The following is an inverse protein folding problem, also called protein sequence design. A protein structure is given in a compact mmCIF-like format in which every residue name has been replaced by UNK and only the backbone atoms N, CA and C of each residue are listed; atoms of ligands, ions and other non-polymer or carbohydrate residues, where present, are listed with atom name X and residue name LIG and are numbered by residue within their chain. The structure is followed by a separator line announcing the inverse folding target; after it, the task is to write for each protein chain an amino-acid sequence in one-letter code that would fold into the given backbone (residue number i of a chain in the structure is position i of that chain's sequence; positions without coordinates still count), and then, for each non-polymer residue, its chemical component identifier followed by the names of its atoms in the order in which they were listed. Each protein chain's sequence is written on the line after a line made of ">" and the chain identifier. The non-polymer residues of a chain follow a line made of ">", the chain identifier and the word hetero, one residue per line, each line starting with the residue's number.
data_IF_535994033616
#
_entry.id   IF_535994033616
#
_cell.length_a   1.000
_cell.length_b   1.000
_cell.length_c   1.000
_cell.angle_alpha   90.00
_cell.angle_beta   90.00
_cell.angle_gamma   90.00
#
_symmetry.space_group_name_H-M   'P 1'
#
loop_
_entity.id
_entity.type
_entity.pdbx_description
1 polymer ?
#
# COMPACT_ATOMS: atom_id res chain seq x y z
N UNK A 1 -9.06 -19.21 7.82
CA UNK A 1 -10.16 -19.22 7.16
C UNK A 1 -10.56 -20.19 7.30
N UNK A 2 -11.72 -21.01 7.53
CA UNK A 2 -12.26 -22.25 8.39
C UNK A 2 -13.28 -22.53 7.27
N UNK A 3 -13.72 -23.75 6.74
CA UNK A 3 -14.50 -24.24 6.24
C UNK A 3 -15.97 -24.80 7.27
N UNK A 4 -16.65 -24.68 6.92
CA UNK A 4 -18.21 -24.76 7.74
C UNK A 4 -18.74 -25.89 7.07
N UNK A 5 -18.10 -27.29 7.65
CA UNK A 5 -18.63 -28.50 7.76
C UNK A 5 -20.06 -28.76 7.84
N UNK A 6 -20.78 -27.66 9.12
CA UNK A 6 -21.91 -28.07 9.75
C UNK A 6 -23.12 -28.47 8.85
N UNK A 7 -24.32 -28.88 9.30
CA UNK A 7 -25.62 -29.14 8.51
C UNK A 7 -26.57 -28.08 8.41
N UNK A 8 -26.04 -27.17 9.27
CA UNK A 8 -26.72 -25.44 9.85
C UNK A 8 -25.72 -25.08 8.71
N UNK A 9 -26.43 -24.11 7.94
CA UNK A 9 -25.86 -22.91 6.81
C UNK A 9 -26.55 -21.85 7.51
N UNK A 10 -25.05 -20.99 7.85
CA UNK A 10 -25.28 -19.74 8.16
C UNK A 10 -24.84 -18.81 7.14
N UNK A 11 -25.42 -17.40 6.67
CA UNK A 11 -24.67 -16.37 5.54
C UNK A 11 -25.12 -15.56 6.40
N UNK A 12 -23.94 -14.60 5.88
CA UNK A 12 -24.53 -13.12 6.74
C UNK A 12 -22.92 -12.79 7.98
N UNK A 13 -23.22 -12.11 8.37
CA UNK A 13 -22.56 -11.99 10.02
C UNK A 13 -23.56 -12.32 11.15
N UNK A 14 -22.58 -12.74 12.34
CA UNK A 14 -22.44 -13.60 13.01
C UNK A 14 -21.93 -13.37 14.29
N UNK A 15 -22.42 -12.55 14.86
CA UNK A 15 -20.87 -11.54 16.10
C UNK A 15 -19.68 -10.86 15.09
N UNK A 16 -18.46 -11.84 15.77
CA UNK A 16 -17.58 -12.06 15.14
C UNK A 16 -16.93 -12.65 14.14
N UNK A 17 -18.06 -13.94 13.73
CA UNK A 17 -17.81 -14.59 12.20
C UNK A 17 -18.81 -14.05 11.48
N UNK A 18 -18.15 -13.66 10.26
CA UNK A 18 -18.13 -13.60 9.04
C UNK A 18 -18.53 -14.92 8.00
N UNK A 19 -19.86 -15.38 7.58
CA UNK A 19 -20.28 -16.45 6.94
C UNK A 19 -20.50 -16.07 5.66
N UNK A 20 -19.71 -16.59 4.38
CA UNK A 20 -20.27 -16.68 3.00
C UNK A 20 -19.43 -17.59 2.24
N UNK A 21 -20.21 -17.87 1.02
CA UNK A 21 -19.44 -18.80 -0.39
C UNK A 21 -18.54 -18.39 -1.04
N UNK A 22 -17.37 -19.01 -1.03
CA UNK A 22 -16.16 -18.97 -1.74
C UNK A 22 -16.46 -20.12 -2.80
N UNK A 23 -16.69 -20.05 -4.13
CA UNK A 23 -16.89 -21.28 -4.96
C UNK A 23 -17.78 -21.93 -4.69
N UNK A 24 -17.56 -22.78 -4.69
CA UNK A 24 -18.67 -24.18 -3.82
C UNK A 24 -18.11 -24.68 -2.54
N UNK A 25 -17.46 -23.54 -1.87
CA UNK A 25 -17.43 -24.02 -0.39
C UNK A 25 -18.06 -23.09 0.61
N UNK A 26 -18.86 -23.07 1.36
CA UNK A 26 -18.76 -22.39 2.72
C UNK A 26 -17.99 -22.48 3.65
N UNK A 27 -17.88 -21.16 3.86
CA UNK A 27 -16.61 -20.47 4.79
C UNK A 27 -16.88 -19.61 5.40
N UNK A 28 -15.99 -19.80 7.03
CA UNK A 28 -16.32 -18.20 7.59
C UNK A 28 -14.99 -18.13 8.05
N UNK A 29 -14.48 -16.93 8.26
CA UNK A 29 -13.78 -15.81 8.83
C UNK A 29 -14.04 -14.96 10.39
N UNK A 30 -13.28 -14.69 10.65
CA UNK A 30 -13.48 -13.90 11.74
C UNK A 30 -13.70 -12.46 11.29
N UNK A 31 -14.03 -11.58 11.81
CA UNK A 31 -14.23 -10.51 11.19
C UNK A 31 -12.71 -9.86 12.24
N UNK A 32 -12.29 -8.99 11.11
CA UNK A 32 -10.94 -8.15 11.27
C UNK A 32 -11.33 -7.75 12.54
N UNK A 33 -10.20 -7.70 13.27
CA UNK A 33 -10.12 -6.61 14.43
C UNK A 33 -10.05 -5.46 13.57
N UNK A 34 -10.89 -4.33 14.06
CA UNK A 34 -10.39 -2.91 13.51
C UNK A 34 -9.25 -2.90 14.38
N UNK A 35 -8.02 -2.66 13.47
CA UNK A 35 -6.41 -2.51 13.46
C UNK A 35 -6.67 -0.53 13.21
N UNK A 36 -6.29 -0.32 14.37
CA UNK A 36 -6.30 1.47 14.37
C UNK A 36 -4.62 1.52 14.12
N UNK A 37 -4.03 1.81 13.17
CA UNK A 37 -2.76 2.42 12.25
C UNK A 37 -2.68 3.08 12.90
N UNK A 38 -1.32 3.03 13.93
CA UNK A 38 -0.87 4.14 14.43
C UNK A 38 -0.28 5.55 13.45
N UNK A 39 -0.18 6.34 14.62
CA UNK A 39 -0.50 7.51 14.06
C UNK A 39 1.31 7.42 12.58
N UNK A 40 2.37 7.30 13.20
CA UNK A 40 3.28 7.16 12.51
C UNK A 40 3.05 6.03 11.17
N UNK A 41 2.63 4.93 11.55
CA UNK A 41 2.26 4.48 10.25
C UNK A 41 1.53 4.91 9.39
N UNK A 42 0.52 5.63 9.64
CA UNK A 42 -0.42 6.58 8.92
C UNK A 42 0.25 7.43 8.12
N UNK A 43 1.28 8.05 8.54
CA UNK A 43 2.23 9.52 7.89
C UNK A 43 3.54 8.71 7.59
N UNK A 44 3.65 7.59 7.86
CA UNK A 44 4.46 6.68 6.76
C UNK A 44 4.11 6.53 5.83
N UNK A 45 3.04 5.64 5.83
CA UNK A 45 1.57 5.67 4.48
C UNK A 45 1.78 6.88 3.52
N UNK A 46 1.41 7.80 4.15
CA UNK A 46 0.61 9.42 3.29
C UNK A 46 2.50 9.90 2.26
N UNK A 47 3.84 9.61 3.15
CA UNK A 47 5.00 10.10 2.41
C UNK A 47 5.55 8.92 1.60
N UNK A 48 5.49 7.99 1.85
CA UNK A 48 5.36 6.75 0.53
C UNK A 48 4.43 6.99 -0.46
N UNK A 49 2.90 7.68 -0.41
CA UNK A 49 2.26 7.58 -1.71
C UNK A 49 2.46 8.67 -2.33
N UNK A 50 3.13 9.66 -1.60
CA UNK A 50 3.98 10.81 -2.05
C UNK A 50 5.33 10.55 -2.88
N UNK A 51 6.17 9.79 -2.51
CA UNK A 51 7.10 9.15 -3.32
C UNK A 51 6.77 8.54 -4.28
N UNK A 52 5.99 7.30 -4.43
CA UNK A 52 5.30 6.50 -5.79
C UNK A 52 4.96 7.30 -6.80
N UNK A 53 3.37 8.55 -6.15
CA UNK A 53 3.28 9.76 -6.73
C UNK A 53 4.75 10.76 -7.42
N UNK A 54 5.74 10.62 -7.49
CA UNK A 54 6.33 11.56 -7.82
C UNK A 54 7.29 10.65 -9.04
N UNK A 55 7.45 9.51 -8.61
CA UNK A 55 7.95 8.17 -9.36
C UNK A 55 7.29 8.13 -10.49
N UNK A 56 6.22 8.15 -10.21
CA UNK A 56 5.53 7.57 -11.46
C UNK A 56 5.30 8.92 -12.64
N UNK A 57 5.00 9.89 -11.92
CA UNK A 57 5.01 11.13 -12.71
C UNK A 57 6.51 11.41 -13.58
N UNK A 58 7.65 10.86 -13.07
CA UNK A 58 8.75 11.44 -13.92
C UNK A 58 9.36 10.18 -14.88
N UNK A 59 8.49 8.69 -14.64
CA UNK A 59 8.50 7.94 -15.60
C UNK A 59 7.52 8.44 -16.34
N UNK A 60 6.14 8.89 -16.66
CA UNK A 60 5.31 9.48 -17.87
C UNK A 60 5.73 10.42 -18.60
N UNK A 61 6.62 11.39 -17.74
CA UNK A 61 7.47 12.30 -18.33
C UNK A 61 8.18 12.00 -19.53
N UNK A 62 9.28 10.71 -19.00
CA UNK A 62 10.12 9.89 -19.28
C UNK A 62 9.51 9.13 -20.18
N UNK A 63 8.35 8.80 -20.49
CA UNK A 63 7.72 7.64 -21.34
C UNK A 63 8.48 7.02 -21.87
N UNK A 64 8.49 8.02 -23.27
CA UNK A 64 9.33 7.41 -24.93
C UNK A 64 10.88 6.91 -24.41
N UNK A 65 11.70 6.92 -23.37
CA UNK A 65 12.80 6.67 -22.96
C UNK A 65 12.37 5.46 -21.96
N UNK A 66 11.46 5.36 -21.25
CA UNK A 66 11.19 4.56 -20.23
C UNK A 66 10.94 3.09 -21.10
N UNK A 67 10.14 3.20 -22.19
CA UNK A 67 9.59 2.35 -22.81
C UNK A 67 10.96 1.56 -24.06
N UNK A 68 12.11 2.41 -24.24
CA UNK A 68 13.10 2.03 -25.48
C UNK A 68 13.96 1.71 -24.21
N UNK A 69 14.05 2.24 -23.12
CA UNK A 69 15.63 1.75 -22.31
C UNK A 69 15.45 1.38 -21.20
N UNK A 70 14.46 1.11 -20.23
CA UNK A 70 13.64 0.92 -18.97
C UNK A 70 13.25 -0.90 -18.83
N UNK A 71 14.49 -1.14 -17.90
CA UNK A 71 14.63 -2.65 -17.75
C UNK A 71 13.47 -2.53 -16.29
N UNK A 72 13.34 -4.45 -16.21
CA UNK A 72 11.83 -4.48 -14.92
C UNK A 72 11.81 -4.27 -14.12
N UNK A 73 13.35 -3.43 -13.42
CA UNK A 73 13.36 -3.02 -12.01
C UNK A 73 13.53 -1.47 -11.70
N UNK A 74 13.41 -0.91 -12.93
CA UNK A 74 13.34 0.32 -13.01
C UNK A 74 12.07 1.20 -12.23
N UNK A 75 11.17 0.59 -12.09
CA UNK A 75 10.17 1.19 -11.26
C UNK A 75 10.79 1.32 -9.61
N UNK A 76 11.34 -0.27 -9.26
CA UNK A 76 11.28 -0.20 -7.63
C UNK A 76 12.66 0.65 -7.84
N UNK A 77 13.61 0.62 -8.72
CA UNK A 77 14.95 1.49 -8.37
C UNK A 77 14.32 2.94 -8.50
N UNK A 78 13.97 3.86 -9.26
CA UNK A 78 12.98 5.08 -9.06
C UNK A 78 12.48 5.20 -8.16
N UNK A 79 11.69 4.44 -7.32
CA UNK A 79 11.11 5.06 -6.05
C UNK A 79 11.80 4.68 -4.33
N UNK A 80 12.73 3.86 -4.99
CA UNK A 80 13.66 3.77 -3.85
C UNK A 80 14.83 4.96 -4.19
N UNK A 81 15.10 5.66 -4.96
CA UNK A 81 15.82 6.89 -4.99
C UNK A 81 14.92 8.08 -4.20
N UNK A 82 14.21 8.26 -4.74
CA UNK A 82 13.04 9.32 -4.51
C UNK A 82 12.79 9.02 -3.34
N UNK A 83 12.82 7.75 -2.36
CA UNK A 83 12.50 7.52 -0.95
C UNK A 83 13.60 7.88 -0.11
N UNK A 84 15.10 7.76 -1.15
CA UNK A 84 15.95 7.89 -0.37
C UNK A 84 16.51 9.94 0.10
N UNK A 85 15.63 10.57 -1.10
CA UNK A 85 15.56 11.72 -1.05
C UNK A 85 14.75 12.43 0.22
N UNK A 86 13.49 11.41 0.39
CA UNK A 86 12.76 11.97 1.47
C UNK A 86 13.13 11.43 3.21
N UNK A 87 14.02 10.59 3.28
CA UNK A 87 15.10 10.54 4.03
C UNK A 87 15.95 12.05 5.29
N UNK A 88 16.16 12.48 4.26
CA UNK A 88 16.79 13.81 3.86
C UNK A 88 15.86 15.09 4.68
N UNK A 89 14.23 14.47 4.43
CA UNK A 89 13.62 15.55 4.86
C UNK A 89 13.58 15.77 6.39
N UNK A 90 13.36 17.14 7.35
CA UNK A 90 13.10 16.85 8.77
C UNK A 90 11.86 16.29 8.82
N UNK A 91 12.43 15.42 10.37
CA UNK A 91 11.00 15.30 11.01
C UNK A 91 10.05 15.47 11.01
N UNK A 92 9.95 17.10 11.05
CA UNK A 92 8.96 18.26 11.05
C UNK A 92 7.98 17.89 10.23
N UNK A 93 8.36 17.40 8.84
CA UNK A 93 7.43 17.30 7.95
C UNK A 93 6.55 16.11 7.58
N UNK A 94 6.66 14.98 8.56
CA UNK A 94 6.63 13.65 8.54
C UNK A 94 4.91 13.12 8.48
N UNK A 95 4.49 12.57 7.38
CA UNK A 95 3.39 12.38 6.79
C UNK A 95 2.89 13.62 5.99
N UNK A 96 3.31 14.66 5.84
CA UNK A 96 3.23 15.88 4.78
C UNK A 96 4.44 16.22 3.80
N UNK A 97 5.76 15.11 3.42
CA UNK A 97 6.95 15.50 2.84
C UNK A 97 6.20 15.52 1.26
N UNK A 98 7.05 16.86 1.24
CA UNK A 98 7.14 17.04 -0.95
C UNK A 98 8.21 17.25 -0.97
N UNK A 99 8.45 16.49 -1.85
CA UNK A 99 9.68 16.49 -3.27
C UNK A 99 10.39 17.80 -3.37
N UNK A 100 9.20 18.55 -3.07
CA UNK A 100 10.54 20.15 -3.19
C UNK A 100 11.27 20.27 -2.01
N UNK A 101 10.67 19.84 -0.60
CA UNK A 101 11.52 20.29 0.52
C UNK A 101 12.43 19.22 0.45
N UNK A 102 13.09 18.09 -0.55
CA UNK A 102 14.13 17.34 -0.36
C UNK A 102 14.84 17.74 -1.20
N UNK A 103 16.25 17.27 -0.51
CA UNK A 103 17.80 17.62 -1.44
C UNK A 103 18.56 16.79 -1.79
N UNK A 104 18.84 17.30 -3.16
CA UNK A 104 19.85 16.01 -3.76
C UNK A 104 21.43 16.04 -3.53
N UNK A 105 21.45 15.75 -2.33
CA UNK A 105 22.76 15.26 -2.40
C UNK A 105 23.56 14.04 -2.90
#
# INVERSE_FOLDING_TARGET
>A
MATLNGIVRFSGQVGDLIFYRRAKKDVVRRKPNTYQLSENSKKSANDFGEVSRNAAYIRKAFAPMVKNYGYGDLTSRLTKRIAGLFKGIPPVHLGNKKLINADLN
#
